data_IF_108697702928
#
_entry.id   IF_108697702928
#
_cell.length_a   1.000
_cell.length_b   1.000
_cell.length_c   1.000
_cell.angle_alpha   90.00
_cell.angle_beta   90.00
_cell.angle_gamma   90.00
#
_symmetry.space_group_name_H-M   'P 1'
#
loop_
_entity.id
_entity.type
_entity.pdbx_description
1 polymer ?
#
# COMPACT_ATOMS: atom_id res chain seq x y z
N UNK A 1 16.45 10.23 -7.87
CA UNK A 1 15.61 9.30 -7.29
C UNK A 1 14.97 8.96 -8.49
N UNK A 2 14.82 7.68 -9.25
CA UNK A 2 14.26 7.20 -10.44
C UNK A 2 13.12 6.63 -9.95
N UNK A 3 12.23 7.13 -10.79
CA UNK A 3 10.59 6.64 -9.96
C UNK A 3 10.57 4.86 -10.21
N UNK A 4 10.16 4.46 -9.56
CA UNK A 4 9.89 2.71 -9.47
C UNK A 4 9.19 2.51 -10.66
N UNK A 5 8.20 2.87 -10.10
CA UNK A 5 7.22 2.75 -11.40
C UNK A 5 7.05 3.82 -11.99
N UNK A 6 6.39 3.91 -13.28
CA UNK A 6 5.72 5.04 -14.29
C UNK A 6 4.35 5.38 -14.13
N UNK A 7 3.63 6.07 -14.16
CA UNK A 7 2.57 6.50 -14.81
C UNK A 7 1.70 5.65 -15.48
N UNK A 8 0.30 5.42 -15.10
CA UNK A 8 -0.26 4.46 -15.93
C UNK A 8 0.54 3.18 -15.75
N UNK A 9 1.11 2.46 -14.66
CA UNK A 9 1.08 1.29 -14.50
C UNK A 9 0.51 0.76 -13.66
N UNK A 10 -0.45 -0.70 -13.61
CA UNK A 10 -1.08 -0.91 -12.73
C UNK A 10 -0.33 -2.19 -12.24
N UNK A 11 -0.53 -2.28 -11.08
CA UNK A 11 0.48 -3.23 -9.76
C UNK A 11 -0.45 -4.17 -9.05
N UNK A 12 -0.16 -5.02 -8.88
CA UNK A 12 -0.80 -6.15 -7.87
C UNK A 12 -0.85 -5.26 -6.74
N UNK A 13 -1.46 -5.26 -5.52
CA UNK A 13 -1.29 -4.54 -4.46
C UNK A 13 -0.40 -5.23 -3.62
N UNK A 14 -0.47 -6.57 -3.43
CA UNK A 14 0.83 -7.46 -2.36
C UNK A 14 1.91 -7.10 -2.96
N UNK A 15 2.00 -7.02 -3.75
CA UNK A 15 3.34 -6.90 -5.27
C UNK A 15 4.09 -5.12 -4.71
N UNK A 16 3.15 -4.34 -4.85
CA UNK A 16 3.60 -3.05 -4.32
C UNK A 16 3.84 -2.90 -2.90
N UNK A 17 2.90 -3.49 -2.30
CA UNK A 17 3.27 -3.29 -0.91
C UNK A 17 4.32 -3.64 -0.52
N UNK A 18 4.80 -4.92 -0.47
CA UNK A 18 6.36 -5.62 -0.44
C UNK A 18 7.57 -4.81 -1.66
N UNK A 19 7.05 -4.54 -2.14
CA UNK A 19 8.02 -3.42 -3.05
C UNK A 19 8.52 -1.92 -1.92
N UNK A 20 7.55 -1.54 -1.65
CA UNK A 20 7.71 -0.45 -0.34
C UNK A 20 7.94 -0.52 0.65
N UNK A 21 7.90 -1.80 1.49
CA UNK A 21 8.58 -2.17 2.78
C UNK A 21 10.18 -2.82 2.40
N UNK A 22 10.17 -3.34 0.80
CA UNK A 22 11.48 -3.56 1.11
C UNK A 22 12.63 -1.87 0.33
N UNK A 23 12.43 -1.26 0.10
CA UNK A 23 12.83 0.24 0.57
C UNK A 23 12.97 1.26 1.23
N UNK A 24 11.75 0.73 1.54
CA UNK A 24 11.53 1.70 3.55
C UNK A 24 11.89 0.48 4.73
N UNK A 25 13.08 0.21 4.81
CA UNK A 25 13.30 -1.16 5.83
C UNK A 25 12.49 -0.73 7.39
N UNK A 26 12.82 0.25 7.15
CA UNK A 26 12.20 0.86 8.77
C UNK A 26 10.55 0.76 8.85
N UNK A 27 10.07 0.60 7.80
CA UNK A 27 8.64 0.33 8.04
C UNK A 27 8.35 -0.64 8.83
N UNK A 28 7.13 -1.05 10.03
CA UNK A 28 6.97 -2.09 10.24
C UNK A 28 6.52 -2.88 9.37
N UNK A 29 6.99 -4.81 9.45
CA UNK A 29 7.04 -5.71 8.99
C UNK A 29 8.32 -5.33 7.89
N UNK A 30 9.12 -4.23 7.86
CA UNK A 30 10.30 -4.52 7.34
C UNK A 30 11.91 -4.73 7.71
N UNK A 31 13.00 -5.21 6.90
CA UNK A 31 13.72 -5.84 7.73
C UNK A 31 14.65 -5.25 8.71
N UNK A 32 14.69 -3.97 8.97
CA UNK A 32 15.17 -3.56 10.05
C UNK A 32 14.05 -3.50 11.57
N UNK A 33 12.90 -2.90 11.11
CA UNK A 33 12.06 -3.56 12.09
C UNK A 33 11.72 -4.78 12.43
N UNK A 34 11.57 -5.81 11.72
CA UNK A 34 11.76 -7.30 11.91
C UNK A 34 13.08 -7.66 12.69
N UNK A 35 14.36 -7.18 12.60
CA UNK A 35 15.68 -7.48 13.01
C UNK A 35 15.36 -6.54 14.82
N UNK A 36 15.03 -5.77 14.87
CA UNK A 36 14.70 -5.29 15.96
C UNK A 36 13.62 -5.62 17.03
N UNK A 37 12.85 -6.76 16.61
CA UNK A 37 11.85 -7.65 17.15
C UNK A 37 10.37 -6.75 16.61
N UNK A 38 10.49 -5.62 16.45
CA UNK A 38 9.32 -4.95 16.31
C UNK A 38 8.52 -5.37 14.58
N UNK A 39 7.87 -6.39 15.20
CA UNK A 39 7.09 -7.37 13.75
C UNK A 39 5.75 -5.79 13.70
N UNK A 40 5.33 -6.25 12.58
CA UNK A 40 4.20 -5.43 12.26
C UNK A 40 2.38 -5.78 13.19
N UNK A 41 1.74 -5.38 13.67
CA UNK A 41 0.67 -6.06 14.43
C UNK A 41 -0.56 -5.82 13.93
N UNK A 42 -0.53 -5.85 12.59
CA UNK A 42 -1.87 -5.90 11.71
C UNK A 42 -2.09 -6.72 10.52
N UNK A 43 -3.19 -6.87 9.52
CA UNK A 43 -3.74 -8.19 9.34
C UNK A 43 -3.18 -8.32 8.24
N UNK A 44 -2.71 -7.55 7.30
CA UNK A 44 -1.44 -7.60 6.40
C UNK A 44 -0.75 -6.35 6.19
N UNK A 45 -1.73 -5.51 5.88
CA UNK A 45 -0.25 -3.92 5.69
C UNK A 45 -0.15 -3.23 6.98
N UNK A 46 0.73 -2.45 7.41
CA UNK A 46 0.84 -1.89 8.97
C UNK A 46 -0.41 -0.83 8.63
N UNK A 47 -1.06 0.45 10.14
CA UNK A 47 -1.64 1.09 9.74
C UNK A 47 -0.74 2.47 9.06
N UNK A 48 0.22 2.55 9.62
CA UNK A 48 1.52 3.67 8.81
C UNK A 48 1.87 3.48 7.61
N UNK A 49 1.62 2.32 6.36
CA UNK A 49 1.85 2.22 5.26
C UNK A 49 0.22 2.27 4.43
N UNK A 50 -0.75 2.00 5.28
CA UNK A 50 -1.97 1.77 5.03
C UNK A 50 -2.48 3.73 4.65
N UNK A 51 -1.86 4.26 6.01
CA UNK A 51 -2.32 5.80 5.75
C UNK A 51 -1.77 6.54 4.69
N UNK A 52 -0.53 6.24 4.22
CA UNK A 52 0.09 6.49 3.23
C UNK A 52 -0.46 6.28 1.80
N UNK A 53 -1.13 4.80 2.03
CA UNK A 53 -1.54 4.58 0.37
C UNK A 53 -3.38 5.34 0.57
N UNK A 54 -3.65 5.80 1.47
CA UNK A 54 -4.99 6.20 1.48
C UNK A 54 -5.01 7.52 1.16
N UNK A 55 -3.94 8.19 1.69
CA UNK A 55 -3.53 9.25 1.34
C UNK A 55 -3.02 9.78 -0.32
N UNK A 56 -2.04 8.78 -0.64
CA UNK A 56 -1.91 8.84 -2.15
C UNK A 56 -2.90 8.47 -3.13
N UNK A 57 -4.31 7.70 -2.28
CA UNK A 57 -5.46 7.70 -3.29
C UNK A 57 -6.32 9.27 -3.34
N UNK A 58 -6.19 9.56 -1.90
CA UNK A 58 -6.91 10.91 -1.83
C UNK A 58 -6.30 12.13 -3.00
N UNK A 59 -5.01 12.24 -3.16
CA UNK A 59 -3.98 13.46 -3.51
C UNK A 59 -3.96 12.53 -5.04
N UNK A 60 -4.75 11.76 -5.36
CA UNK A 60 -4.47 11.11 -6.90
C UNK A 60 -3.32 10.91 -7.19
N UNK A 61 -2.31 10.28 -6.30
CA UNK A 61 -0.42 9.69 -6.93
C UNK A 61 -0.95 8.37 -7.53
N UNK A 62 -2.03 7.83 -6.91
CA UNK A 62 -2.19 6.62 -7.52
C UNK A 62 -4.14 5.99 -7.15
N UNK A 63 -4.22 5.56 -7.78
CA UNK A 63 -5.35 4.53 -7.49
C UNK A 63 -6.00 2.84 -7.25
N UNK A 64 -6.41 3.11 -5.88
CA UNK A 64 -6.96 1.88 -5.17
C UNK A 64 -7.96 0.76 -5.30
N UNK A 65 -7.90 0.09 -5.98
CA UNK A 65 -8.82 -0.95 -6.48
C UNK A 65 -9.09 -1.55 -6.25
N UNK A 66 -10.49 -2.81 -5.77
CA UNK A 66 -11.20 -4.18 -5.65
C UNK A 66 -11.78 -4.68 -6.72
N UNK A 67 -11.05 -6.02 -6.94
CA UNK A 67 -11.51 -6.42 -8.00
C UNK A 67 -12.23 -7.92 -7.23
N UNK A 68 -13.54 -8.02 -7.56
CA UNK A 68 -14.63 -9.14 -6.82
C UNK A 68 -13.81 -10.36 -7.06
N UNK A 69 -13.33 -10.91 -8.43
CA UNK A 69 -12.54 -12.05 -8.96
C UNK A 69 -10.93 -12.50 -9.12
N UNK A 70 -10.45 -11.42 -7.69
CA UNK A 70 -9.08 -11.40 -7.35
C UNK A 70 -9.18 -12.34 -6.54
N UNK A 71 -7.56 -13.47 -6.55
CA UNK A 71 -7.62 -14.40 -5.57
C UNK A 71 -6.91 -14.07 -4.16
N UNK A 72 -5.83 -13.04 -4.70
CA UNK A 72 -5.26 -11.97 -4.28
C UNK A 72 -5.39 -10.53 -3.70
N UNK A 73 -5.76 -10.73 -2.12
CA UNK A 73 -6.14 -8.93 -1.69
C UNK A 73 -5.15 -8.66 -0.45
N UNK A 74 -4.69 -7.42 -0.22
CA UNK A 74 -4.28 -7.13 1.06
C UNK A 74 -5.34 -6.51 2.10
N UNK A 75 -5.21 -6.32 3.31
CA UNK A 75 -6.34 -5.20 3.99
C UNK A 75 -5.57 -4.16 4.42
N UNK A 76 -5.68 -3.18 3.84
CA UNK A 76 -5.57 -2.02 4.78
C UNK A 76 -6.31 -1.21 5.99
N UNK A 77 -5.65 -0.54 6.70
CA UNK A 77 -6.33 -0.50 7.85
C UNK A 77 -7.15 0.78 7.60
N UNK A 78 -8.05 1.11 7.35
CA UNK A 78 -9.09 2.13 7.31
C UNK A 78 -9.97 2.38 8.36
N UNK A 79 -9.66 3.37 8.73
CA UNK A 79 -11.08 3.54 10.30
C UNK A 79 -12.22 3.84 9.49
N UNK A 80 -11.94 4.52 8.16
CA UNK A 80 -13.60 5.06 7.62
C UNK A 80 -14.65 3.88 7.15
N UNK A 81 -14.07 2.71 7.25
CA UNK A 81 -15.30 1.85 6.89
C UNK A 81 -15.52 1.05 8.25
N UNK A 82 -16.80 0.65 8.05
CA UNK A 82 -17.17 -0.26 8.96
C UNK A 82 -16.49 -1.50 9.54
N UNK A 83 -15.76 -2.00 9.16
CA UNK A 83 -15.17 -3.14 9.73
C UNK A 83 -14.14 -2.47 9.63
N UNK A 84 -13.58 -1.10 9.81
CA UNK A 84 -12.16 -1.15 9.90
C UNK A 84 -10.86 -1.11 9.23
N UNK A 85 -11.17 -2.25 7.91
CA UNK A 85 -10.27 -2.31 6.92
C UNK A 85 -10.97 -2.09 5.48
N UNK A 86 -9.88 -1.82 4.51
CA UNK A 86 -10.23 -1.94 3.48
C UNK A 86 -9.22 -2.94 2.38
N UNK A 87 -10.07 -3.69 1.61
CA UNK A 87 -9.46 -4.64 0.79
C UNK A 87 -9.26 -4.14 -0.62
N UNK A 88 -7.83 -4.32 -0.95
CA UNK A 88 -7.28 -3.78 -2.01
C UNK A 88 -7.10 -4.72 -2.99
N UNK A 89 -6.74 -5.29 -4.09
CA UNK A 89 -6.29 -5.95 -5.09
C UNK A 89 -4.86 -5.58 -6.09
N UNK A 90 -5.53 -4.58 -6.45
CA UNK A 90 -4.29 -3.70 -7.68
C UNK A 90 -4.34 -1.83 -6.93
N UNK A 91 -3.48 -1.55 -7.72
CA UNK A 91 -3.15 0.20 -7.69
C UNK A 91 -2.73 0.11 -8.92
N UNK A 92 -3.01 1.31 -9.27
CA UNK A 92 -2.92 2.26 -10.34
C UNK A 92 -2.01 3.70 -10.13
N UNK A 93 -1.13 3.59 -10.80
CA UNK A 93 -0.10 4.64 -10.96
C UNK A 93 -0.31 5.96 -11.40
N UNK A 94 -1.08 7.06 -10.86
CA UNK A 94 -1.60 8.16 -11.59
C UNK A 94 -0.15 9.15 -12.33
N UNK A 95 -0.74 9.74 -12.81
CA UNK A 95 0.03 11.02 -13.80
C UNK A 95 -0.17 12.16 -12.54
N UNK A 96 1.23 12.46 -12.23
CA UNK A 96 1.73 13.41 -10.99
C UNK A 96 0.40 14.63 -11.16
N UNK A 97 -0.54 15.37 -10.80
CA UNK A 97 -1.54 16.90 -11.04
C UNK A 97 0.02 17.81 -10.75
N UNK A 98 -0.01 17.89 -11.98
CA UNK A 98 0.93 19.22 -12.29
C UNK A 98 -0.13 20.60 -11.27
N UNK A 99 0.46 21.51 -10.15
CA UNK A 99 -0.01 22.80 -9.58
C UNK A 99 0.47 23.98 -10.43
#
# INVERSE_FOLDING_TARGET
>A
MQAKWSPGTRLPARDAVAAVIDELPVLPGGRYSVALGLEADAPDVSATLSFALLCADEYGWLQLHRRSDADDEVLLVDPDQANGTRRVTHLDILEPIDE
#
